data_IF_743780216384
#
_entry.id   IF_743780216384
#
_cell.length_a   1.000
_cell.length_b   1.000
_cell.length_c   1.000
_cell.angle_alpha   90.00
_cell.angle_beta   90.00
_cell.angle_gamma   90.00
#
_symmetry.space_group_name_H-M   'P 1'
#
loop_
_entity.id
_entity.type
_entity.pdbx_description
1 polymer ?
#
# COMPACT_ATOMS: atom_id res chain seq x y z
N UNK A 1 -28.80 13.51 -71.45
CA UNK A 1 -27.97 14.64 -70.27
C UNK A 1 -28.02 13.12 -69.28
N UNK A 2 -26.96 12.56 -68.79
CA UNK A 2 -26.78 11.83 -67.81
C UNK A 2 -26.11 12.46 -66.87
N UNK A 3 -26.68 13.20 -65.70
CA UNK A 3 -26.31 13.58 -64.35
C UNK A 3 -25.82 12.06 -63.56
N UNK A 4 -24.59 12.13 -62.72
CA UNK A 4 -23.78 11.59 -62.15
C UNK A 4 -23.90 12.38 -60.67
N UNK A 5 -24.60 11.69 -59.98
CA UNK A 5 -24.46 12.43 -58.30
C UNK A 5 -23.47 11.45 -57.96
N UNK A 6 -22.42 12.08 -57.00
CA UNK A 6 -21.10 11.69 -56.98
C UNK A 6 -21.90 11.65 -55.17
N UNK A 7 -22.29 10.84 -54.65
CA UNK A 7 -22.13 11.26 -52.73
C UNK A 7 -21.05 11.12 -52.13
N UNK A 8 -20.63 11.87 -51.79
CA UNK A 8 -19.29 12.13 -50.54
C UNK A 8 -19.68 11.79 -49.39
N UNK A 9 -19.68 10.23 -49.37
CA UNK A 9 -19.71 9.77 -47.87
C UNK A 9 -17.88 9.98 -47.24
N UNK A 10 -18.71 10.98 -46.20
CA UNK A 10 -17.60 11.79 -45.07
C UNK A 10 -17.67 10.58 -43.99
N UNK A 11 -16.65 10.06 -43.75
CA UNK A 11 -16.14 9.03 -42.59
C UNK A 11 -15.69 9.72 -41.45
N UNK A 12 -16.80 10.65 -40.77
CA UNK A 12 -15.94 11.53 -39.28
C UNK A 12 -16.00 9.95 -38.24
N UNK A 13 -14.47 9.62 -38.36
CA UNK A 13 -13.72 8.88 -37.67
C UNK A 13 -14.04 9.31 -35.99
N UNK A 14 -15.19 8.86 -35.16
CA UNK A 14 -15.02 9.68 -33.86
C UNK A 14 -13.35 9.32 -33.05
N UNK A 15 -12.90 10.19 -32.86
CA UNK A 15 -12.26 10.29 -31.80
C UNK A 15 -12.24 9.56 -30.39
N UNK A 16 -12.23 8.53 -30.32
CA UNK A 16 -12.33 7.69 -29.22
C UNK A 16 -11.42 8.06 -28.10
N UNK A 17 -11.60 9.03 -27.37
CA UNK A 17 -11.30 9.51 -26.34
C UNK A 17 -11.12 8.31 -25.43
N UNK A 18 -10.32 7.70 -24.56
CA UNK A 18 -10.91 6.70 -23.69
C UNK A 18 -11.15 7.34 -22.41
N UNK A 19 -12.62 7.31 -22.05
CA UNK A 19 -12.95 8.15 -21.18
C UNK A 19 -12.98 7.28 -20.01
N UNK A 20 -13.08 7.69 -18.64
CA UNK A 20 -13.22 6.92 -17.72
C UNK A 20 -15.06 6.62 -17.80
N UNK A 21 -15.39 5.99 -16.77
CA UNK A 21 -16.40 5.10 -16.69
C UNK A 21 -17.80 5.83 -16.40
N UNK A 22 -18.60 6.31 -16.75
CA UNK A 22 -19.57 7.27 -16.62
C UNK A 22 -20.56 6.98 -15.24
N UNK A 23 -20.54 8.16 -14.68
CA UNK A 23 -20.18 8.39 -13.05
C UNK A 23 -19.41 8.14 -11.73
N UNK A 24 -18.16 7.50 -12.21
CA UNK A 24 -16.92 7.72 -11.48
C UNK A 24 -16.10 8.92 -11.05
N UNK A 25 -15.45 8.77 -10.09
CA UNK A 25 -14.85 9.92 -9.37
C UNK A 25 -13.64 9.58 -8.70
N UNK A 26 -12.59 9.99 -8.83
CA UNK A 26 -11.14 9.56 -7.77
C UNK A 26 -11.39 9.82 -6.71
N UNK A 27 -10.65 9.19 -5.58
CA UNK A 27 -10.42 9.43 -4.35
C UNK A 27 -9.79 10.70 -3.73
N UNK A 28 -10.29 11.50 -2.97
CA UNK A 28 -9.94 12.75 -2.75
C UNK A 28 -8.26 12.22 -1.93
N UNK A 29 -8.16 11.78 -0.95
CA UNK A 29 -7.02 11.04 -0.60
C UNK A 29 -5.73 10.78 -1.08
N UNK A 30 -6.19 10.46 -2.72
CA UNK A 30 -4.54 9.74 -3.36
C UNK A 30 -4.64 10.84 -5.02
N UNK A 31 -3.79 11.65 -5.23
CA UNK A 31 -4.06 11.80 -6.31
C UNK A 31 -3.69 11.19 -7.66
N UNK A 32 -4.71 11.27 -8.65
CA UNK A 32 -4.51 10.39 -9.67
C UNK A 32 -3.21 10.38 -10.55
N UNK A 33 -3.14 9.32 -10.95
CA UNK A 33 -1.67 9.56 -11.82
C UNK A 33 -2.43 9.98 -13.18
N UNK A 34 -1.26 11.01 -13.87
CA UNK A 34 -1.57 11.93 -14.93
C UNK A 34 -1.54 10.63 -16.54
N UNK A 35 -2.81 11.11 -17.10
CA UNK A 35 -3.60 10.56 -17.94
C UNK A 35 -3.99 8.58 -17.85
N UNK A 36 -3.88 8.32 -16.82
CA UNK A 36 -4.56 6.99 -16.18
C UNK A 36 -6.00 7.74 -16.37
N UNK A 37 -6.76 6.11 -16.02
CA UNK A 37 -8.42 5.93 -16.77
C UNK A 37 -8.92 4.95 -15.58
N UNK A 38 -10.51 5.67 -15.43
CA UNK A 38 -11.00 5.32 -14.52
C UNK A 38 -11.65 3.81 -15.03
N UNK A 39 -11.38 2.73 -14.67
CA UNK A 39 -11.99 1.36 -15.81
C UNK A 39 -12.56 0.78 -15.22
N UNK A 40 -13.11 0.88 -13.30
CA UNK A 40 -13.79 0.50 -12.56
C UNK A 40 -13.96 1.42 -11.59
N UNK A 41 -15.25 1.18 -11.39
CA UNK A 41 -15.59 2.47 -9.79
C UNK A 41 -16.84 1.64 -9.30
N UNK A 42 -16.30 1.68 -8.16
CA UNK A 42 -17.53 1.05 -7.13
C UNK A 42 -17.84 2.02 -5.99
N UNK A 43 -18.93 2.89 -5.70
CA UNK A 43 -19.28 4.32 -5.02
C UNK A 43 -19.54 3.11 -3.50
N UNK A 44 -19.72 4.08 -2.68
CA UNK A 44 -19.69 3.97 -1.46
C UNK A 44 -21.07 2.95 -1.29
N UNK A 45 -20.85 1.49 -0.20
CA UNK A 45 -21.50 0.64 -0.19
C UNK A 45 -20.72 0.14 1.49
N UNK A 46 -21.94 -0.18 2.27
CA UNK A 46 -22.00 -0.75 3.34
C UNK A 46 -21.84 -2.54 3.47
N UNK A 47 -20.34 -2.58 3.57
CA UNK A 47 -20.03 -4.49 4.26
C UNK A 47 -19.37 -4.73 4.77
N UNK A 48 -19.36 -6.36 5.04
CA UNK A 48 -18.02 -5.97 6.22
C UNK A 48 -16.41 -6.61 4.91
N UNK A 49 -15.82 -5.95 5.05
CA UNK A 49 -14.11 -5.96 4.95
C UNK A 49 -13.22 -6.98 5.70
N UNK A 50 -12.15 -7.76 5.04
CA UNK A 50 -11.61 -8.40 5.44
C UNK A 50 -9.66 -7.92 4.84
N UNK A 51 -8.96 -7.40 5.25
CA UNK A 51 -7.66 -7.28 4.67
C UNK A 51 -6.66 -8.04 4.93
N UNK A 52 -6.50 -9.20 4.49
CA UNK A 52 -5.05 -9.64 4.59
C UNK A 52 -3.52 -8.63 5.24
N UNK A 53 -3.35 -9.13 6.23
CA UNK A 53 -1.97 -8.83 6.95
C UNK A 53 -0.83 -9.63 6.59
N UNK A 54 -0.33 -10.43 5.69
CA UNK A 54 0.03 -10.96 5.41
C UNK A 54 -0.04 -11.81 3.74
N UNK A 55 1.18 -12.59 3.49
CA UNK A 55 0.91 -13.53 2.31
C UNK A 55 -0.16 -14.39 2.27
N UNK A 56 -0.78 -14.31 1.04
CA UNK A 56 -2.13 -14.74 1.41
C UNK A 56 -1.71 -15.97 -0.11
N UNK A 57 -2.40 -17.39 0.32
CA UNK A 57 -2.55 -18.68 -0.24
C UNK A 57 -3.94 -19.63 0.06
N UNK A 58 -4.10 -20.38 -1.23
CA UNK A 58 -5.09 -21.01 -1.07
C UNK A 58 -4.99 -22.52 -0.46
N UNK A 59 -5.28 -22.93 0.81
CA UNK A 59 -4.89 -23.88 1.21
C UNK A 59 -6.63 -24.59 1.41
N UNK A 60 -7.01 -26.12 0.96
CA UNK A 60 -8.18 -26.52 0.60
C UNK A 60 -9.28 -25.86 0.21
N UNK A 61 -9.47 -24.89 -0.64
CA UNK A 61 -10.26 -24.07 -0.98
C UNK A 61 -10.31 -22.86 0.03
N UNK A 62 -9.63 -22.29 0.96
CA UNK A 62 -9.53 -21.22 1.77
C UNK A 62 -8.48 -20.85 1.65
N UNK A 63 -8.80 -19.32 1.37
CA UNK A 63 -7.85 -18.23 1.51
C UNK A 63 -7.03 -18.13 3.09
N UNK A 64 -6.09 -18.16 2.81
CA UNK A 64 -5.24 -18.39 4.45
C UNK A 64 -4.05 -17.58 4.14
N UNK A 65 -4.03 -16.48 5.16
CA UNK A 65 -2.90 -15.20 5.78
C UNK A 65 -2.80 -15.69 7.18
N UNK A 66 -1.43 -14.97 7.86
CA UNK A 66 -0.58 -15.04 8.83
C UNK A 66 -1.28 -13.57 9.74
N UNK A 67 -2.16 -12.73 9.11
CA UNK A 67 -3.46 -11.62 10.32
C UNK A 67 -4.15 -11.00 9.18
N UNK A 68 -5.15 -10.69 9.84
CA UNK A 68 -6.09 -9.16 9.09
C UNK A 68 -6.45 -7.96 9.77
N UNK A 69 -7.28 -7.41 9.13
CA UNK A 69 -7.76 -6.24 9.57
C UNK A 69 -8.94 -6.55 9.44
N UNK A 70 -10.48 -6.83 10.21
CA UNK A 70 -11.74 -7.21 9.67
C UNK A 70 -12.97 -5.87 10.43
N UNK A 71 -13.41 -5.50 10.09
CA UNK A 71 -14.60 -4.48 10.24
C UNK A 71 -15.76 -4.35 8.83
N UNK A 72 -16.95 -3.52 9.79
CA UNK A 72 -17.80 -3.11 8.85
C UNK A 72 -17.78 -1.87 8.98
N UNK A 73 -18.12 -1.54 7.60
CA UNK A 73 -17.97 0.08 7.10
C UNK A 73 -18.27 0.34 5.72
N UNK A 74 -18.16 1.79 5.14
CA UNK A 74 -18.27 1.68 3.78
C UNK A 74 -16.88 1.56 3.32
N UNK A 75 -16.87 1.12 1.55
CA UNK A 75 -16.15 0.95 0.95
C UNK A 75 -16.79 1.84 -0.49
N UNK A 76 -15.54 2.44 -0.86
CA UNK A 76 -15.67 3.24 -2.15
C UNK A 76 -14.64 2.56 -2.64
N UNK A 77 -14.32 1.80 -4.46
CA UNK A 77 -12.96 1.66 -4.58
C UNK A 77 -12.70 2.38 -6.35
N UNK A 78 -11.49 2.25 -6.68
CA UNK A 78 -11.36 3.02 -7.80
C UNK A 78 -10.12 2.15 -8.70
N UNK A 79 -10.43 1.74 -9.17
CA UNK A 79 -9.51 0.84 -10.77
C UNK A 79 -8.87 1.82 -11.42
N UNK A 80 -7.86 2.14 -11.60
CA UNK A 80 -7.23 3.23 -12.82
C UNK A 80 -6.20 2.26 -13.48
N UNK A 81 -6.49 2.42 -14.92
CA UNK A 81 -5.52 1.85 -16.12
C UNK A 81 -4.39 2.92 -16.24
N UNK A 82 -3.01 2.60 -16.49
CA UNK A 82 -2.15 3.45 -16.24
C UNK A 82 -1.69 3.58 -17.81
N UNK A 83 -1.36 4.77 -17.91
CA UNK A 83 -0.67 5.31 -19.51
C UNK A 83 0.79 4.02 -19.83
N UNK A 84 0.56 3.82 -20.79
CA UNK A 84 1.66 3.02 -21.16
C UNK A 84 3.11 3.82 -20.20
N UNK A 85 3.21 4.87 -20.56
CA UNK A 85 4.55 4.91 -20.43
C UNK A 85 4.45 5.22 -18.37
N UNK A 86 3.95 4.93 -17.66
CA UNK A 86 3.87 4.60 -16.18
C UNK A 86 4.20 3.22 -16.02
N UNK A 87 4.72 2.57 -14.52
CA UNK A 87 4.61 1.05 -14.57
C UNK A 87 3.66 1.07 -13.41
N UNK A 88 3.16 0.12 -12.95
CA UNK A 88 2.40 -0.07 -12.23
C UNK A 88 3.10 -0.11 -10.24
N UNK A 89 4.32 -0.01 -10.36
CA UNK A 89 5.36 0.52 -9.41
C UNK A 89 5.64 1.92 -8.98
N UNK A 90 5.48 2.30 -10.16
CA UNK A 90 5.39 3.61 -10.01
C UNK A 90 4.18 4.73 -9.51
N UNK A 91 3.57 4.39 -10.14
CA UNK A 91 1.78 4.16 -9.45
C UNK A 91 1.67 4.07 -8.33
N UNK A 92 1.73 2.94 -7.57
CA UNK A 92 1.79 2.51 -6.11
C UNK A 92 2.74 3.35 -5.24
N UNK A 93 3.71 3.88 -5.86
CA UNK A 93 4.91 4.63 -5.01
C UNK A 93 4.24 6.00 -5.21
N UNK A 94 3.85 6.77 -6.01
CA UNK A 94 3.40 7.89 -5.73
C UNK A 94 2.30 7.84 -5.00
N UNK A 95 1.39 7.00 -5.07
CA UNK A 95 0.26 6.96 -4.15
C UNK A 95 0.56 6.65 -2.78
N UNK A 96 1.36 5.49 -2.62
CA UNK A 96 1.83 5.29 -1.13
C UNK A 96 2.82 6.81 -0.66
N UNK A 97 3.55 7.08 -1.52
CA UNK A 97 4.10 8.65 -0.70
C UNK A 97 3.03 9.99 -0.60
N UNK A 98 1.87 9.62 -1.42
CA UNK A 98 0.90 11.24 -1.06
C UNK A 98 0.33 10.63 0.25
N UNK A 99 -0.07 9.65 0.30
CA UNK A 99 -0.61 9.14 1.69
C UNK A 99 0.56 9.42 2.83
N UNK A 100 1.55 8.37 2.73
CA UNK A 100 2.29 8.82 3.95
C UNK A 100 2.88 10.42 4.26
N UNK A 101 2.90 10.99 3.25
CA UNK A 101 2.94 12.69 3.46
C UNK A 101 1.98 13.13 4.03
N UNK A 102 0.70 12.74 4.48
CA UNK A 102 -1.07 12.97 5.16
C UNK A 102 -0.22 12.12 6.38
N UNK A 103 0.56 12.11 6.57
CA UNK A 103 0.85 10.99 8.23
C UNK A 103 0.08 9.63 8.12
N UNK A 104 -0.23 8.97 6.80
CA UNK A 104 -0.72 7.19 7.36
C UNK A 104 0.47 6.84 7.69
N UNK A 105 -0.44 5.83 8.53
CA UNK A 105 0.81 4.95 8.98
C UNK A 105 0.36 3.28 8.33
N UNK A 106 1.97 2.50 7.63
CA UNK A 106 1.90 1.57 7.13
C UNK A 106 1.40 0.15 7.95
N UNK A 107 0.28 -0.62 7.51
CA UNK A 107 -0.76 -1.56 8.57
C UNK A 107 0.04 -2.94 7.95
N UNK A 108 0.50 -3.25 6.55
CA UNK A 108 1.29 -4.06 6.03
C UNK A 108 1.41 -3.95 4.23
N UNK A 109 2.70 -3.81 3.86
CA UNK A 109 3.54 -3.98 2.66
C UNK A 109 3.94 -5.43 2.18
N UNK A 110 3.50 -5.43 1.03
CA UNK A 110 4.07 -7.01 0.32
C UNK A 110 4.57 -5.80 -1.22
N UNK A 111 5.07 -6.88 -1.59
CA UNK A 111 5.59 -6.95 -3.42
C UNK A 111 6.34 -7.94 -3.78
N UNK A 112 6.11 -8.21 -5.38
CA UNK A 112 6.26 -9.53 -5.89
C UNK A 112 5.77 -10.86 -5.34
N UNK A 113 6.17 -11.57 -5.58
CA UNK A 113 5.50 -12.99 -5.10
C UNK A 113 5.71 -12.91 -3.29
N UNK A 114 5.95 -11.84 -2.44
CA UNK A 114 6.05 -12.07 -1.10
C UNK A 114 4.60 -11.78 -0.46
N UNK A 115 3.74 -10.92 -1.81
CA UNK A 115 1.61 -10.95 -1.75
C UNK A 115 1.45 -12.39 -1.91
N UNK A 116 1.94 -13.43 -2.37
CA UNK A 116 1.34 -14.32 -2.73
C UNK A 116 0.65 -14.42 -4.34
N UNK A 117 -0.34 -15.45 -4.57
CA UNK A 117 -1.15 -15.61 -5.76
C UNK A 117 -1.66 -14.44 -6.35
N UNK A 118 -1.58 -13.28 -7.06
CA UNK A 118 -2.09 -12.31 -7.71
C UNK A 118 -3.60 -12.46 -7.77
N UNK A 119 -3.87 -14.42 -8.42
CA UNK A 119 -5.40 -14.58 -8.83
C UNK A 119 -6.05 -14.32 -7.66
N UNK A 120 -5.82 -14.49 -6.48
CA UNK A 120 -6.76 -14.60 -5.10
C UNK A 120 -6.74 -13.17 -4.28
N UNK A 121 -5.79 -12.23 -4.63
CA UNK A 121 -5.87 -10.93 -4.82
C UNK A 121 -7.19 -10.05 -5.63
N UNK A 122 -7.00 -10.52 -6.81
CA UNK A 122 -7.77 -10.32 -7.91
C UNK A 122 -9.36 -10.51 -7.14
N UNK A 123 -9.73 -11.82 -7.26
CA UNK A 123 -10.67 -12.67 -6.95
C UNK A 123 -11.20 -12.47 -5.97
N UNK A 124 -10.88 -12.88 -4.91
CA UNK A 124 -10.51 -13.32 -3.66
C UNK A 124 -10.87 -11.99 -2.56
N UNK A 125 -10.28 -11.05 -3.37
CA UNK A 125 -9.95 -9.99 -2.05
C UNK A 125 -10.80 -9.09 -2.08
N UNK A 126 -9.98 -8.57 -3.68
CA UNK A 126 -10.99 -7.69 -4.70
C UNK A 126 -11.87 -7.33 -5.41
N UNK A 127 -12.30 -8.55 -5.82
CA UNK A 127 -13.13 -8.88 -6.72
C UNK A 127 -13.57 -8.35 -7.81
N UNK A 128 -12.05 -8.14 -8.15
CA UNK A 128 -12.01 -7.10 -9.76
C UNK A 128 -10.94 -8.01 -10.45
N UNK A 129 -11.25 -9.24 -11.63
CA UNK A 129 -9.97 -9.71 -12.43
C UNK A 129 -9.56 -8.77 -13.25
N UNK A 130 -9.60 -7.33 -13.28
CA UNK A 130 -8.47 -6.92 -14.00
C UNK A 130 -7.60 -6.80 -13.05
N UNK A 131 -7.59 -7.24 -12.01
CA UNK A 131 -6.17 -7.24 -11.41
C UNK A 131 -5.21 -8.27 -11.28
N UNK A 132 -5.81 -9.26 -11.78
CA UNK A 132 -4.92 -10.54 -12.53
C UNK A 132 -3.96 -10.46 -13.16
N UNK A 133 -2.44 -10.73 -12.64
CA UNK A 133 -1.53 -10.70 -13.45
C UNK A 133 -0.47 -11.64 -13.49
N UNK A 134 1.32 -11.21 -13.44
CA UNK A 134 1.93 -11.76 -12.84
C UNK A 134 2.29 -11.66 -11.75
N UNK A 135 2.83 -12.77 -10.99
CA UNK A 135 2.86 -12.72 -9.40
C UNK A 135 3.88 -11.83 -8.79
N UNK A 136 5.45 -11.49 -9.63
CA UNK A 136 6.28 -10.71 -9.36
C UNK A 136 5.99 -9.65 -10.36
N UNK A 137 5.11 -8.70 -10.55
CA UNK A 137 4.77 -7.54 -11.31
C UNK A 137 3.91 -7.00 -10.52
N UNK A 138 3.15 -7.53 -8.44
CA UNK A 138 2.12 -6.73 -7.92
C UNK A 138 2.92 -6.02 -6.90
N UNK A 139 1.68 -4.97 -6.30
CA UNK A 139 2.30 -4.67 -4.90
C UNK A 139 0.89 -4.52 -4.15
N UNK A 140 1.14 -4.78 -2.90
CA UNK A 140 -0.32 -4.28 -1.79
C UNK A 140 0.37 -3.95 -0.49
N UNK A 141 -0.46 -2.78 -0.54
CA UNK A 141 -0.16 -2.17 0.85
C UNK A 141 -1.44 -1.57 1.71
N UNK A 142 -1.32 -1.61 3.09
CA UNK A 142 -2.67 -1.39 3.61
C UNK A 142 -2.08 -0.21 4.42
N UNK A 143 -2.98 1.35 4.52
CA UNK A 143 -2.72 1.97 5.61
C UNK A 143 -3.78 2.42 6.16
N UNK A 144 -3.27 2.97 7.34
CA UNK A 144 -4.18 3.42 8.23
C UNK A 144 -4.10 4.86 7.86
N UNK A 145 -5.25 6.35 7.71
CA UNK A 145 -5.21 7.26 7.59
C UNK A 145 -4.85 7.99 9.27
N UNK A 146 -4.04 9.19 9.11
CA UNK A 146 -3.75 10.03 10.36
C UNK A 146 -5.42 10.86 10.93
N UNK A 147 -4.89 10.65 12.34
CA UNK A 147 -5.76 11.54 12.89
C UNK A 147 -6.16 13.07 12.39
N UNK A 148 -7.67 13.26 11.76
CA UNK A 148 -8.51 12.91 12.41
C UNK A 148 -9.77 11.89 11.49
N UNK A 149 -8.77 11.33 10.79
CA UNK A 149 -9.55 10.13 9.91
C UNK A 149 -9.11 8.85 10.41
N UNK A 150 -8.27 8.50 11.43
CA UNK A 150 -7.86 7.59 11.65
C UNK A 150 -8.67 6.03 12.02
N UNK A 151 -9.92 6.61 11.72
CA UNK A 151 -11.28 5.03 11.31
C UNK A 151 -10.97 4.77 9.93
N UNK A 152 -10.34 5.69 9.32
CA UNK A 152 -10.02 4.97 7.90
C UNK A 152 -8.83 4.15 7.58
N UNK A 153 -9.30 3.33 6.55
CA UNK A 153 -8.20 2.18 5.66
C UNK A 153 -8.13 3.41 4.54
N UNK A 154 -7.25 2.47 4.19
CA UNK A 154 -6.39 2.52 2.12
C UNK A 154 -5.82 1.36 1.77
N UNK A 155 -6.27 0.67 0.96
CA UNK A 155 -5.95 -0.60 0.57
C UNK A 155 -5.35 -0.24 -0.62
N UNK A 156 -4.10 -0.50 -1.33
CA UNK A 156 -3.01 -0.01 -2.49
C UNK A 156 -2.69 -1.50 -3.22
N UNK A 157 -3.22 -1.54 -4.26
CA UNK A 157 -3.28 -2.75 -5.05
C UNK A 157 -2.87 -2.40 -6.24
N UNK A 158 -1.77 -2.54 -7.01
CA UNK A 158 -1.04 -2.47 -8.33
C UNK A 158 -0.79 -3.58 -8.69
N UNK A 159 -0.42 -4.08 -10.27
CA UNK A 159 -0.14 -5.00 -11.42
C UNK A 159 0.14 -4.38 -12.31
N UNK A 160 1.20 -5.10 -12.93
CA UNK A 160 1.18 -5.40 -14.50
C UNK A 160 0.45 -6.54 -15.09
N UNK A 161 -0.29 -6.78 -16.04
CA UNK A 161 -1.24 -8.05 -16.20
C UNK A 161 0.27 -8.20 -17.54
N UNK A 162 0.16 -9.54 -17.96
CA UNK A 162 0.26 -10.28 -18.93
C UNK A 162 0.69 -9.56 -20.51
N UNK A 163 -0.79 -8.95 -20.30
CA UNK A 163 -0.49 -7.97 -21.78
C UNK A 163 0.09 -6.36 -21.59
N UNK A 164 1.20 -6.13 -21.07
CA UNK A 164 1.59 -5.22 -20.49
C UNK A 164 0.39 -4.28 -19.74
N UNK A 165 -0.43 -4.27 -19.92
CA UNK A 165 -1.86 -3.66 -19.17
C UNK A 165 -1.20 -3.22 -17.50
N UNK A 166 -1.14 -2.11 -17.12
CA UNK A 166 -0.71 -2.07 -15.64
C UNK A 166 -1.75 -1.20 -14.69
N UNK A 167 -2.17 -1.50 -13.83
CA UNK A 167 -3.27 -1.26 -13.04
C UNK A 167 -2.85 -0.43 -11.69
N UNK A 168 -3.57 -0.11 -11.11
CA UNK A 168 -3.62 0.79 -9.64
C UNK A 168 -4.69 0.87 -9.19
N UNK A 169 -5.26 0.08 -8.33
CA UNK A 169 -6.70 -0.34 -7.60
C UNK A 169 -6.45 0.75 -5.94
N UNK A 170 -7.39 1.47 -5.90
CA UNK A 170 -7.53 2.16 -4.69
C UNK A 170 -8.70 1.86 -3.48
N UNK A 171 -8.24 1.96 -2.73
CA UNK A 171 -9.69 1.43 -2.44
C UNK A 171 -9.68 2.13 -0.56
N UNK A 172 -11.01 2.81 -0.10
CA UNK A 172 -10.97 3.61 0.69
C UNK A 172 -11.84 3.12 1.54
N UNK A 173 -11.89 2.43 3.04
CA UNK A 173 -12.66 1.89 3.82
C UNK A 173 -13.03 2.72 5.07
N UNK A 174 -14.14 3.36 5.04
CA UNK A 174 -14.39 4.07 6.54
C UNK A 174 -15.04 3.54 7.46
N UNK A 175 -14.33 2.80 8.29
CA UNK A 175 -14.72 1.55 9.80
C UNK A 175 -15.48 2.50 10.18
N UNK A 176 -17.41 1.34 10.63
CA UNK A 176 -18.31 2.25 11.45
C UNK A 176 -18.10 2.43 12.59
N UNK A 177 -17.51 1.60 13.15
CA UNK A 177 -16.50 1.33 14.86
C UNK A 177 -15.35 1.80 14.60
N UNK A 178 -14.82 2.60 16.11
CA UNK A 178 -13.53 2.30 16.23
C UNK A 178 -12.32 0.80 15.74
N UNK A 179 -10.99 1.35 14.78
CA UNK A 179 -10.28 -0.08 14.40
C UNK A 179 -9.79 -0.37 15.89
N UNK A 180 -9.20 0.14 17.01
CA UNK A 180 -8.33 -0.49 17.89
C UNK A 180 -7.12 0.19 17.37
N UNK A 181 -6.36 -0.66 18.58
CA UNK A 181 -4.69 -0.73 18.44
C UNK A 181 -4.06 -1.68 16.59
N UNK A 182 -4.03 -1.14 15.49
CA UNK A 182 -3.43 -1.40 14.42
C UNK A 182 -1.58 -1.23 14.52
N UNK A 183 -1.01 -2.37 14.44
CA UNK A 183 0.13 -2.09 14.50
C UNK A 183 0.92 -2.87 13.05
N UNK A 184 2.20 -2.15 12.46
CA UNK A 184 2.74 -3.22 11.21
C UNK A 184 3.02 -4.15 11.53
N UNK A 185 3.31 -5.29 10.85
CA UNK A 185 3.81 -6.62 10.75
C UNK A 185 5.42 -5.79 10.90
N UNK A 186 6.91 -6.58 11.20
CA UNK A 186 7.70 -6.50 11.15
C UNK A 186 8.46 -6.33 10.00
N UNK A 187 8.28 -7.37 9.05
CA UNK A 187 8.61 -7.32 7.26
C UNK A 187 7.81 -5.60 6.67
N UNK A 188 7.09 -5.35 6.84
CA UNK A 188 5.99 -4.03 6.95
C UNK A 188 7.37 -2.82 7.32
N UNK A 189 7.68 -2.78 8.22
CA UNK A 189 8.59 -1.88 9.07
C UNK A 189 10.17 -1.78 8.37
N UNK A 190 10.59 -3.48 8.02
CA UNK A 190 11.84 -3.46 7.45
C UNK A 190 11.83 -2.96 5.88
N UNK A 191 10.62 -3.25 5.41
CA UNK A 191 10.32 -2.85 4.08
C UNK A 191 10.44 -1.14 3.77
N UNK A 192 9.81 -0.39 4.93
CA UNK A 192 9.59 0.58 5.04
C UNK A 192 10.56 1.25 5.00
N UNK A 193 11.37 0.54 5.99
CA UNK A 193 13.19 0.86 6.18
C UNK A 193 14.20 1.07 4.55
N UNK A 194 13.73 0.10 4.26
CA UNK A 194 14.26 0.52 2.56
C UNK A 194 14.56 0.69 1.73
N UNK A 195 13.08 1.16 1.55
CA UNK A 195 12.41 2.09 0.81
C UNK A 195 12.30 3.55 1.14
N UNK A 196 12.09 4.43 2.01
CA UNK A 196 12.32 5.87 2.96
C UNK A 196 13.76 5.93 3.14
N UNK A 197 14.60 4.90 3.53
CA UNK A 197 15.82 4.83 4.89
C UNK A 197 15.36 5.60 5.55
N UNK A 198 14.41 5.57 6.08
CA UNK A 198 13.73 6.32 7.70
C UNK A 198 12.67 5.52 8.25
N UNK A 199 12.52 5.55 9.44
CA UNK A 199 11.27 4.87 10.44
C UNK A 199 11.64 5.96 11.53
N UNK A 200 9.86 6.34 11.55
CA UNK A 200 9.68 7.61 12.24
C UNK A 200 8.53 7.55 13.52
N UNK A 201 8.84 7.05 14.82
CA UNK A 201 7.41 7.18 15.50
C UNK A 201 7.50 8.14 16.50
N UNK A 202 7.05 8.78 16.29
CA UNK A 202 6.61 10.48 17.01
C UNK A 202 6.01 9.94 18.34
N UNK A 203 5.22 8.88 18.49
CA UNK A 203 4.40 8.45 19.72
C UNK A 203 5.31 7.85 20.66
N UNK A 204 6.35 7.08 20.22
CA UNK A 204 7.15 6.08 20.92
C UNK A 204 7.96 7.10 21.60
N UNK A 205 7.63 8.45 22.60
CA UNK A 205 8.61 9.04 23.10
C UNK A 205 8.86 8.64 24.82
N UNK A 206 8.26 7.44 25.07
CA UNK A 206 8.83 6.78 26.75
C UNK A 206 9.86 5.55 26.40
N UNK A 207 9.71 4.45 27.23
CA UNK A 207 10.72 3.84 27.22
C UNK A 207 9.99 2.84 26.39
N UNK A 208 10.72 1.74 26.21
CA UNK A 208 10.48 1.00 25.04
C UNK A 208 9.60 -0.33 25.39
N UNK A 209 8.45 -0.34 24.92
CA UNK A 209 7.40 -1.15 25.10
C UNK A 209 7.79 -2.74 24.54
N UNK A 210 7.16 -3.60 25.22
CA UNK A 210 7.20 -4.69 24.80
C UNK A 210 6.83 -5.47 23.20
N UNK A 211 6.47 -4.43 22.70
CA UNK A 211 5.06 -4.77 21.61
C UNK A 211 5.93 -4.25 20.13
N UNK A 212 5.98 -2.99 20.52
CA UNK A 212 7.25 -2.28 19.66
C UNK A 212 8.49 -3.15 19.48
N UNK A 213 9.52 -3.06 20.65
CA UNK A 213 10.58 -3.68 20.60
C UNK A 213 10.63 -4.71 20.00
N UNK A 214 9.41 -5.82 19.87
CA UNK A 214 9.67 -7.37 19.45
C UNK A 214 9.15 -7.06 17.90
N UNK A 215 8.64 -6.00 17.26
CA UNK A 215 8.58 -6.29 16.15
C UNK A 215 9.81 -5.51 15.27
N UNK A 216 10.68 -4.21 15.64
CA UNK A 216 11.20 -3.37 15.69
C UNK A 216 12.40 -4.58 15.71
N UNK A 217 12.98 -5.53 16.46
CA UNK A 217 13.75 -6.56 16.40
C UNK A 217 13.20 -7.21 15.21
N UNK A 218 12.64 -7.91 15.54
CA UNK A 218 12.15 -9.01 14.35
C UNK A 218 12.69 -8.46 13.21
N UNK A 219 12.07 -7.31 12.68
CA UNK A 219 12.03 -6.42 11.38
C UNK A 219 13.86 -6.48 11.12
N UNK A 220 14.69 -5.50 12.33
CA UNK A 220 16.01 -5.74 11.67
C UNK A 220 16.64 -6.95 11.35
N UNK A 221 16.46 -8.23 12.07
CA UNK A 221 16.67 -9.15 12.10
C UNK A 221 16.30 -10.27 10.85
N UNK A 222 15.29 -9.73 10.18
CA UNK A 222 14.96 -10.31 8.87
C UNK A 222 16.00 -10.05 7.57
N UNK A 223 16.49 -8.87 7.86
CA UNK A 223 17.49 -8.48 6.91
C UNK A 223 18.92 -8.29 7.93
N UNK A 224 19.88 -9.46 7.81
CA UNK A 224 21.02 -8.73 9.40
C UNK A 224 22.09 -7.87 8.49
N UNK A 225 22.13 -7.83 7.19
CA UNK A 225 23.12 -6.69 6.44
C UNK A 225 22.79 -5.40 7.09
N UNK A 226 21.84 -4.93 6.46
CA UNK A 226 21.32 -3.49 7.17
C UNK A 226 22.25 -2.90 8.55
N UNK A 227 22.57 -1.56 8.61
CA UNK A 227 22.99 -0.78 9.61
C UNK A 227 21.92 0.25 10.04
N UNK A 228 21.34 0.74 11.15
CA UNK A 228 20.92 1.58 11.45
C UNK A 228 22.12 2.81 12.44
N UNK A 229 20.89 3.81 12.16
CA UNK A 229 21.48 5.08 13.66
C UNK A 229 19.94 4.95 13.92
N UNK A 230 20.12 5.20 15.50
CA UNK A 230 18.93 4.99 16.71
C UNK A 230 18.90 6.52 17.26
N UNK A 231 17.77 7.60 17.00
CA UNK A 231 17.81 8.60 17.88
C UNK A 231 16.41 9.09 18.26
N UNK A 232 16.45 9.77 18.94
CA UNK A 232 15.36 10.63 19.43
C UNK A 232 15.39 10.50 21.39
N UNK A 233 14.65 10.62 22.44
CA UNK A 233 14.46 11.29 23.79
C UNK A 233 14.98 9.83 24.24
N UNK A 234 14.91 8.54 23.74
CA UNK A 234 15.13 7.35 24.44
C UNK A 234 16.06 6.88 23.48
N UNK A 235 17.06 7.42 22.94
CA UNK A 235 17.29 6.49 21.83
C UNK A 235 18.24 5.06 22.47
N UNK A 236 19.16 5.30 23.05
CA UNK A 236 20.27 4.59 24.49
C UNK A 236 19.10 3.43 24.54
N UNK A 237 18.35 3.56 25.38
CA UNK A 237 17.26 2.46 26.04
C UNK A 237 16.54 1.87 24.64
N UNK A 238 16.11 2.08 24.08
CA UNK A 238 15.87 1.32 22.68
C UNK A 238 16.89 0.68 21.84
N UNK A 239 18.02 1.27 21.98
CA UNK A 239 19.46 0.65 21.56
C UNK A 239 19.57 -0.82 22.19
N UNK A 240 19.73 -0.47 23.57
CA UNK A 240 20.01 -1.82 24.74
C UNK A 240 18.81 -2.27 24.73
N UNK A 241 17.45 -2.27 24.59
CA UNK A 241 16.10 -3.04 24.33
C UNK A 241 16.28 -3.96 22.90
N UNK A 242 17.25 -3.28 22.24
CA UNK A 242 17.45 -4.23 21.10
C UNK A 242 18.36 -5.07 20.91
N UNK A 243 19.29 -4.36 21.72
CA UNK A 243 20.52 -5.65 21.33
C UNK A 243 20.21 -6.82 22.72
N UNK A 244 19.31 -6.47 23.77
CA UNK A 244 18.72 -7.13 24.58
C UNK A 244 17.66 -8.29 23.77
N UNK A 245 17.06 -8.10 22.62
CA UNK A 245 16.18 -8.77 22.04
C UNK A 245 17.32 -9.35 20.50
N UNK A 246 18.15 -9.73 20.67
CA UNK A 246 19.33 -10.22 20.10
C UNK A 246 19.85 -9.37 18.61
N UNK A 247 19.53 -8.22 18.38
CA UNK A 247 19.84 -7.17 17.23
C UNK A 247 21.20 -7.15 17.55
N UNK A 248 22.18 -7.57 16.67
CA UNK A 248 23.69 -7.22 16.70
C UNK A 248 23.68 -5.59 17.15
N UNK A 249 24.56 -5.32 18.13
CA UNK A 249 25.05 -4.37 18.71
C UNK A 249 26.07 -3.38 17.81
N UNK A 250 27.37 -3.99 16.86
CA UNK A 250 27.51 -3.81 15.58
C UNK A 250 26.88 -3.22 14.68
N UNK A 251 25.50 -3.16 14.54
CA UNK A 251 25.08 -2.83 13.33
C UNK A 251 24.17 -1.65 14.18
N UNK A 252 23.65 -1.17 15.10
CA UNK A 252 23.28 -0.04 15.56
C UNK A 252 24.16 1.16 16.22
N UNK A 253 24.02 2.36 15.70
CA UNK A 253 24.82 3.10 16.46
C UNK A 253 23.85 4.15 16.51
N UNK A 254 24.70 5.15 17.87
CA UNK A 254 23.63 6.60 18.13
C UNK A 254 23.65 7.45 17.23
N UNK A 255 22.13 8.11 16.49
CA UNK A 255 22.30 8.79 15.74
C UNK A 255 21.99 10.44 16.56
N UNK A 256 22.05 11.43 16.03
CA UNK A 256 21.95 12.58 16.31
C UNK A 256 20.45 13.25 15.97
N UNK A 257 20.22 12.80 15.40
CA UNK A 257 18.48 13.80 14.23
C UNK A 257 18.04 13.50 15.94
N UNK A 258 17.39 15.08 15.98
CA UNK A 258 16.38 15.33 16.79
C UNK A 258 15.05 15.04 16.38
N UNK A 259 14.36 14.00 17.03
CA UNK A 259 12.66 13.63 17.06
C UNK A 259 11.94 13.94 17.91
N UNK A 260 10.75 13.80 18.34
CA UNK A 260 9.79 14.07 18.96
C UNK A 260 9.79 12.27 19.49
N UNK A 261 9.82 11.24 18.91
CA UNK A 261 9.75 9.77 19.35
C UNK A 261 10.96 9.38 18.95
N UNK A 262 10.78 7.85 18.71
CA UNK A 262 11.67 7.17 18.32
C UNK A 262 12.17 7.62 16.50
N UNK A 263 13.48 7.12 16.04
CA UNK A 263 13.31 7.79 14.89
C UNK A 263 14.84 6.37 14.50
N UNK A 264 14.65 6.02 13.18
CA UNK A 264 15.54 4.39 13.30
C UNK A 264 16.02 4.96 11.33
N UNK A 265 17.33 5.35 11.51
CA UNK A 265 17.71 5.92 10.13
C UNK A 265 18.60 4.49 9.39
N UNK A 266 18.70 4.46 8.15
CA UNK A 266 19.55 3.57 7.37
C UNK A 266 21.10 4.16 7.44
N UNK A 267 22.03 3.70 7.71
CA UNK A 267 23.43 3.82 8.12
C UNK A 267 23.46 3.14 5.98
N UNK A 268 24.53 4.09 5.49
CA UNK A 268 25.03 3.52 4.16
C UNK A 268 26.38 3.33 4.19
#
# INVERSE_FOLDING_TARGET
>A
MRSFSVLALCCFSPMLFAADVPGSQDLPIVPRMADAQIVDYRPAVELERIYPLGSIRKISGQLRFDGQVSARGQTTSVTYELPPEHSSNDAFTAAREALQKQGAELLFWCQARDCGESSLWANEVFTNAKLYGADDQQAYLLLRLAAPQDNTLVALYSITRGNRKAYLHVEQFDAAAPLGDLLPTSATLLRELKSTGVLDFPTLSADPDATWLRLLSRGLNLDTTLRVSVSGPNAEAWRQALIGQGVRAARMEAGSVESPGLHIELLR
#
